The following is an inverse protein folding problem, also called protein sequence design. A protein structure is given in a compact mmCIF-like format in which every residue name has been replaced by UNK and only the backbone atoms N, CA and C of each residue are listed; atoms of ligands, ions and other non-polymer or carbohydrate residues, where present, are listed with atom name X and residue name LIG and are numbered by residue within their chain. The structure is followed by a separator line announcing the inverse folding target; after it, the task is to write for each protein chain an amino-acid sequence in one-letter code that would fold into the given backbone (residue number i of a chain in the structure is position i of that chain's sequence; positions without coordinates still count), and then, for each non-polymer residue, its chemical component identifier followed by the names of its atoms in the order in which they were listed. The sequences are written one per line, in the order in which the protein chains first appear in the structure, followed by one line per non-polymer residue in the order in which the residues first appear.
data_IF_510185531353
#
_entry.id   IF_510185531353
#
_cell.length_a   1.000
_cell.length_b   1.000
_cell.length_c   1.000
_cell.angle_alpha   90.00
_cell.angle_beta   90.00
_cell.angle_gamma   90.00
#
_symmetry.space_group_name_H-M   'P 1'
#
loop_
_entity.id
_entity.type
_entity.pdbx_description
1 polymer ?
#
# COMPACT_ATOMS: atom_id res chain seq x y z
N UNK A 1 20.54 18.71 22.27
CA UNK A 1 19.66 17.19 22.86
C UNK A 1 19.20 16.71 21.56
N UNK A 2 19.40 15.40 21.10
CA UNK A 2 18.83 14.48 20.05
C UNK A 2 17.40 14.43 21.14
N UNK A 3 15.93 14.42 20.18
CA UNK A 3 15.01 13.78 20.56
C UNK A 3 15.02 12.56 19.93
N UNK A 4 15.56 11.96 19.54
CA UNK A 4 16.04 10.26 19.46
C UNK A 4 16.34 10.31 20.85
N UNK A 5 16.74 10.62 21.52
CA UNK A 5 17.41 10.06 22.59
C UNK A 5 15.95 10.42 23.97
N UNK A 6 15.48 10.91 23.50
CA UNK A 6 14.35 11.62 24.71
C UNK A 6 13.09 10.65 24.23
N UNK A 7 12.83 10.08 23.05
CA UNK A 7 11.93 9.01 22.49
C UNK A 7 11.97 8.20 21.54
N UNK A 8 13.13 7.58 21.35
CA UNK A 8 13.78 6.30 21.18
C UNK A 8 12.25 5.14 20.66
N UNK A 9 11.84 4.87 21.46
CA UNK A 9 10.30 4.48 21.78
C UNK A 9 9.72 4.24 20.63
N UNK A 10 10.02 5.76 20.32
CA UNK A 10 8.80 5.84 18.84
C UNK A 10 9.02 5.17 17.67
N UNK A 11 10.93 4.63 17.48
CA UNK A 11 10.79 3.65 16.21
C UNK A 11 10.34 2.89 16.63
N UNK A 12 9.78 2.32 17.44
CA UNK A 12 8.64 1.07 17.62
C UNK A 12 7.21 1.13 17.87
N UNK A 13 7.19 2.27 18.33
CA UNK A 13 5.76 2.46 18.54
C UNK A 13 5.33 2.61 16.58
N UNK A 14 5.96 3.92 16.20
CA UNK A 14 4.85 3.91 14.60
C UNK A 14 5.05 2.46 14.10
N UNK A 15 6.08 2.19 13.62
CA UNK A 15 5.54 0.33 13.33
C UNK A 15 4.15 -0.33 13.92
N UNK A 16 4.43 -0.32 15.15
CA UNK A 16 3.44 -1.21 15.90
C UNK A 16 1.69 -0.50 15.69
N UNK A 17 1.68 1.12 15.61
CA UNK A 17 0.37 1.57 15.66
C UNK A 17 -0.19 1.68 13.91
N UNK A 18 1.17 1.19 13.08
CA UNK A 18 0.53 1.12 11.29
C UNK A 18 0.06 -0.18 11.55
N UNK A 19 0.41 -1.07 11.78
CA UNK A 19 -0.24 -2.54 11.75
C UNK A 19 -1.22 -2.26 12.26
N UNK A 20 -1.77 -2.49 13.69
CA UNK A 20 -2.70 -1.69 14.65
C UNK A 20 -3.99 -1.16 13.68
N UNK A 21 -3.58 0.08 13.12
CA UNK A 21 -4.62 0.37 12.43
C UNK A 21 -5.22 0.15 11.66
N UNK A 22 -4.09 -0.42 10.46
CA UNK A 22 -4.60 -1.25 9.24
C UNK A 22 -5.60 -2.24 9.65
N UNK A 23 -5.73 -2.98 11.08
CA UNK A 23 -6.41 -4.25 11.29
C UNK A 23 -7.79 -3.85 11.15
N UNK A 24 -7.83 -2.44 11.63
CA UNK A 24 -9.23 -1.99 11.14
C UNK A 24 -9.70 -0.91 10.61
N UNK A 25 -8.72 -1.09 9.79
CA UNK A 25 -9.48 -0.27 8.48
C UNK A 25 -9.63 -0.96 7.15
N UNK A 26 -11.08 -0.60 6.72
CA UNK A 26 -11.62 -0.93 5.86
C UNK A 26 -11.02 -0.82 4.49
N UNK A 27 -11.30 -1.47 3.50
CA UNK A 27 -10.89 -1.19 1.95
C UNK A 27 -11.64 -1.10 1.32
N UNK A 28 -11.75 -0.16 0.44
CA UNK A 28 -12.84 -0.19 -0.60
C UNK A 28 -12.18 -0.47 -2.47
N UNK A 29 -12.64 -1.59 -2.95
CA UNK A 29 -12.72 -1.99 -4.17
C UNK A 29 -12.82 -0.81 -4.90
N UNK A 30 -12.40 -0.72 -6.32
CA UNK A 30 -12.13 0.09 -6.80
C UNK A 30 -13.85 0.50 -7.74
N UNK A 31 -14.11 1.03 -8.30
CA UNK A 31 -15.66 1.08 -9.28
C UNK A 31 -16.12 1.85 -9.67
N UNK A 32 -16.86 1.84 -10.65
CA UNK A 32 -18.10 2.68 -11.98
C UNK A 32 -18.53 3.83 -11.09
N UNK A 33 -18.85 5.05 -11.21
CA UNK A 33 -19.12 5.93 -11.19
C UNK A 33 -19.49 7.53 -11.84
N UNK A 34 -20.92 6.52 -12.38
CA UNK A 34 -21.40 7.77 -14.04
C UNK A 34 -20.13 8.36 -14.61
N UNK A 35 -19.09 9.60 -14.63
CA UNK A 35 -18.31 10.17 -15.39
C UNK A 35 -17.02 9.97 -15.17
N UNK A 36 -16.76 9.47 -13.75
CA UNK A 36 -15.55 9.05 -13.15
C UNK A 36 -15.52 7.29 -12.29
N UNK A 37 -14.07 7.52 -12.09
CA UNK A 37 -13.97 5.67 -11.62
C UNK A 37 -13.12 5.95 -10.18
N UNK A 38 -13.91 5.76 -9.29
CA UNK A 38 -13.01 5.48 -7.76
C UNK A 38 -11.66 4.66 -7.69
N UNK A 39 -10.54 5.02 -7.89
CA UNK A 39 -9.12 4.05 -8.26
C UNK A 39 -8.98 3.71 -7.02
N UNK A 40 -8.87 5.08 -5.96
CA UNK A 40 -7.82 5.02 -4.75
C UNK A 40 -8.72 4.89 -3.50
N UNK A 41 -8.91 4.28 -2.81
CA UNK A 41 -8.95 4.33 -1.61
C UNK A 41 -8.22 5.05 -0.45
N UNK A 42 -9.25 5.10 0.29
CA UNK A 42 -8.49 6.25 1.45
C UNK A 42 -7.21 5.95 2.07
N UNK A 43 -7.70 4.51 2.79
CA UNK A 43 -6.00 4.00 3.64
C UNK A 43 -5.01 4.13 2.81
N UNK A 44 -5.08 3.29 1.03
CA UNK A 44 -4.23 4.03 0.12
C UNK A 44 -3.80 5.47 -0.17
N UNK A 45 -4.39 6.26 -0.24
CA UNK A 45 -3.79 7.32 -0.40
C UNK A 45 -3.08 8.14 0.93
N UNK A 46 -3.46 7.18 2.28
CA UNK A 46 -2.86 7.71 3.63
C UNK A 46 -1.28 6.91 3.84
N UNK A 47 -1.29 5.62 2.93
CA UNK A 47 0.03 5.04 3.24
C UNK A 47 0.70 5.97 2.63
N UNK A 48 0.69 6.86 1.01
CA UNK A 48 0.92 6.58 -0.19
C UNK A 48 1.49 8.37 0.51
N UNK A 49 0.49 8.98 1.25
CA UNK A 49 1.56 10.31 1.75
C UNK A 49 1.83 10.26 2.95
N UNK A 50 1.93 9.38 3.74
CA UNK A 50 2.90 9.44 4.86
C UNK A 50 4.52 8.79 4.64
N UNK A 51 3.82 8.10 3.23
CA UNK A 51 5.41 7.67 2.66
C UNK A 51 6.19 8.45 1.89
N UNK A 52 5.23 9.28 1.30
CA UNK A 52 6.17 10.84 0.23
C UNK A 52 6.95 11.93 1.69
N UNK A 53 5.64 12.01 2.09
CA UNK A 53 6.22 13.15 3.17
C UNK A 53 7.33 12.27 3.67
N UNK A 54 7.31 11.41 4.54
CA UNK A 54 8.20 10.86 5.47
C UNK A 54 9.88 10.58 4.72
N UNK A 55 9.83 10.02 3.22
CA UNK A 55 10.44 9.82 2.63
C UNK A 55 11.25 11.41 2.43
N UNK A 56 10.72 11.85 1.63
CA UNK A 56 11.02 13.28 1.03
C UNK A 56 11.81 13.85 2.20
N UNK A 57 11.09 14.04 3.44
CA UNK A 57 12.21 14.47 4.74
C UNK A 57 13.61 13.98 4.69
N UNK A 58 12.56 12.99 5.03
CA UNK A 58 14.51 11.61 5.27
C UNK A 58 15.54 11.98 4.16
N UNK A 59 15.15 11.75 2.68
CA UNK A 59 16.21 12.30 2.04
C UNK A 59 17.19 13.39 2.54
N UNK A 60 15.93 14.71 2.15
CA UNK A 60 16.55 16.01 2.55
C UNK A 60 17.57 16.07 3.86
N UNK A 61 17.24 15.87 4.92
CA UNK A 61 17.62 15.87 5.93
C UNK A 61 18.83 14.70 5.72
N UNK A 62 18.84 13.65 5.51
CA UNK A 62 20.08 12.81 5.17
C UNK A 62 21.34 13.23 4.07
N UNK A 63 20.60 14.23 3.21
CA UNK A 63 21.56 14.81 2.47
C UNK A 63 22.29 15.83 3.17
N UNK A 64 21.85 16.62 3.95
CA UNK A 64 22.50 18.07 4.88
C UNK A 64 23.45 17.64 5.40
N UNK A 65 22.99 16.08 6.44
CA UNK A 65 23.56 15.70 7.23
C UNK A 65 24.66 14.72 7.19
N UNK A 66 25.04 14.67 5.46
CA UNK A 66 26.44 13.70 4.54
C UNK A 66 25.93 12.54 4.48
N UNK A 67 26.63 12.42 3.14
CA UNK A 67 26.44 10.85 2.91
C UNK A 67 27.84 10.26 3.10
N UNK A 68 28.47 9.06 2.77
CA UNK A 68 29.61 8.68 2.17
C UNK A 68 30.71 9.06 1.55
N UNK A 69 29.68 9.70 0.30
CA UNK A 69 30.10 9.63 -0.51
C UNK A 69 29.76 11.53 -0.86
N UNK A 70 29.28 12.12 0.06
CA UNK A 70 28.83 13.12 -0.26
C UNK A 70 29.29 14.31 1.19
N UNK A 71 29.52 15.91 1.26
CA UNK A 71 30.10 16.50 2.34
C UNK A 71 28.76 16.37 2.99
N UNK A 72 29.22 16.74 4.22
CA UNK A 72 27.55 17.27 4.79
C UNK A 72 27.40 18.72 5.40
N UNK A 73 25.98 19.15 4.44
CA UNK A 73 25.89 20.62 4.90
C UNK A 73 26.28 21.59 5.95
N UNK A 74 26.17 20.56 7.11
CA UNK A 74 26.24 21.41 8.24
C UNK A 74 27.50 20.94 9.53
N UNK A 75 27.66 21.92 10.33
CA UNK A 75 28.78 21.37 10.83
C UNK A 75 28.46 20.40 12.35
N UNK A 76 29.10 20.08 12.89
CA UNK A 76 29.13 19.03 14.16
C UNK A 76 28.74 19.81 15.09
N UNK A 77 27.60 19.43 15.89
CA UNK A 77 26.55 20.54 17.42
C UNK A 77 25.61 21.00 16.60
N UNK A 78 24.82 22.10 17.34
CA UNK A 78 23.52 22.22 17.55
C UNK A 78 23.01 21.85 16.43
N UNK A 79 23.51 22.41 15.02
CA UNK A 79 23.04 22.19 14.05
C UNK A 79 22.94 20.96 13.15
N UNK A 80 23.91 20.20 13.54
CA UNK A 80 23.44 19.02 13.03
C UNK A 80 22.59 17.86 14.10
N UNK A 81 22.46 18.30 15.40
CA UNK A 81 21.20 17.73 15.86
C UNK A 81 20.09 18.13 15.86
N UNK A 82 19.69 19.22 15.21
CA UNK A 82 18.03 20.09 14.81
C UNK A 82 18.36 19.15 13.61
N UNK A 83 18.82 18.59 12.43
CA UNK A 83 18.62 17.57 11.30
C UNK A 83 18.54 16.11 11.87
N UNK A 84 19.09 15.85 12.56
CA UNK A 84 18.82 14.50 13.10
C UNK A 84 17.86 14.25 13.84
N UNK A 85 16.98 15.53 14.44
CA UNK A 85 15.72 15.64 15.00
C UNK A 85 14.80 15.13 13.53
N UNK A 86 15.08 16.50 12.48
CA UNK A 86 13.90 16.48 11.39
C UNK A 86 14.05 14.94 10.83
N UNK A 87 15.45 14.36 11.02
CA UNK A 87 15.08 13.09 9.97
C UNK A 87 14.91 11.77 11.41
N UNK A 88 14.86 12.28 12.00
CA UNK A 88 14.13 11.09 13.04
C UNK A 88 12.20 11.26 13.05
N UNK A 89 11.98 12.69 13.20
CA UNK A 89 10.36 12.48 13.29
C UNK A 89 10.08 12.09 11.40
N UNK A 90 10.80 12.74 10.56
CA UNK A 90 10.44 11.98 9.58
C UNK A 90 11.08 10.32 8.90
N UNK A 91 11.50 9.80 10.34
CA UNK A 91 11.50 8.41 9.72
C UNK A 91 10.23 7.84 10.52
N UNK A 92 10.04 8.22 11.97
CA UNK A 92 9.08 7.74 12.03
C UNK A 92 7.54 7.94 11.39
N UNK A 93 7.07 8.91 10.97
CA UNK A 93 6.51 8.87 9.76
C UNK A 93 6.53 8.00 8.62
N UNK A 94 7.68 7.93 8.07
CA UNK A 94 7.79 6.99 7.34
C UNK A 94 7.71 5.54 7.59
N UNK A 95 8.20 5.05 8.86
CA UNK A 95 7.99 3.81 9.58
C UNK A 95 6.18 3.70 9.94
N UNK A 96 5.22 4.61 9.82
CA UNK A 96 3.92 4.41 10.19
C UNK A 96 3.63 4.40 8.91
N UNK A 97 3.75 4.90 8.04
CA UNK A 97 2.87 4.61 6.45
C UNK A 97 3.65 3.40 5.96
N UNK A 98 4.76 2.49 6.20
CA UNK A 98 5.39 1.23 5.87
C UNK A 98 4.56 0.52 6.36
N UNK A 99 4.46 -0.12 7.90
CA UNK A 99 3.89 -0.72 8.82
C UNK A 99 2.35 -0.67 8.42
N UNK A 100 1.71 0.39 8.32
CA UNK A 100 -0.07 0.74 7.51
C UNK A 100 0.26 0.05 6.41
N UNK A 101 0.97 0.39 5.00
CA UNK A 101 0.88 -0.21 3.99
C UNK A 101 1.24 -2.01 4.17
N UNK A 102 2.42 -2.01 4.88
CA UNK A 102 2.52 -3.55 4.75
C UNK A 102 1.17 -4.54 5.67
N UNK A 103 0.54 -3.96 6.63
CA UNK A 103 -0.81 -4.47 7.76
C UNK A 103 -1.89 -4.46 6.61
N UNK A 104 -1.82 -3.72 5.71
CA UNK A 104 -3.05 -3.36 4.53
C UNK A 104 -3.02 -4.37 3.80
N UNK A 105 -1.36 -4.60 2.90
CA UNK A 105 -1.15 -5.44 2.29
C UNK A 105 -1.33 -7.22 2.76
N UNK A 106 -0.98 -7.31 3.94
CA UNK A 106 -1.94 -8.14 4.85
C UNK A 106 -3.19 -8.88 4.98
N UNK A 107 -3.44 -8.02 5.17
CA UNK A 107 -4.79 -8.44 5.34
C UNK A 107 -5.85 -8.19 3.94
N UNK A 108 -5.30 -7.93 2.75
CA UNK A 108 -5.70 -7.79 1.66
C UNK A 108 -4.53 -8.25 0.72
N UNK A 109 -4.16 -9.42 0.84
CA UNK A 109 -3.18 -9.75 -0.01
C UNK A 109 -3.47 -10.11 -1.56
N UNK A 110 -4.86 -10.29 -1.66
CA UNK A 110 -4.89 -9.96 -3.25
C UNK A 110 -4.62 -8.48 -4.24
N UNK A 111 -4.37 -7.61 -3.06
CA UNK A 111 -4.27 -6.01 -4.03
C UNK A 111 -2.38 -6.42 -3.82
N UNK A 112 -1.94 -7.15 -3.54
CA UNK A 112 -0.04 -7.27 -3.71
C UNK A 112 -0.42 -7.29 -5.62
N UNK A 113 -0.81 -8.61 -5.28
CA UNK A 113 -0.78 -8.47 -6.82
C UNK A 113 -1.20 -7.96 -7.64
N UNK A 114 -1.89 -7.13 -7.50
CA UNK A 114 -2.29 -6.14 -8.59
C UNK A 114 -1.33 -4.90 -8.88
N UNK A 115 -0.42 -4.83 -7.89
CA UNK A 115 1.25 -3.67 -8.01
C UNK A 115 2.94 -4.87 -8.46
N UNK A 116 2.63 -6.46 -8.11
CA UNK A 116 3.42 -7.35 -8.54
C UNK A 116 3.80 -7.53 -10.30
N UNK A 117 4.73 -7.64 -10.96
CA UNK A 117 4.90 -7.31 -12.25
C UNK A 117 4.86 -8.60 -13.13
N UNK A 118 4.35 -8.74 -13.89
CA UNK A 118 4.20 -10.18 -15.06
C UNK A 118 5.47 -10.61 -15.44
N UNK A 119 5.76 -11.67 -15.98
CA UNK A 119 6.83 -12.18 -17.34
C UNK A 119 6.76 -11.31 -17.74
N UNK A 120 6.07 -10.65 -18.30
CA UNK A 120 6.36 -9.24 -19.75
C UNK A 120 6.83 -8.22 -18.99
N UNK A 121 7.41 -7.81 -17.96
CA UNK A 121 7.53 -6.75 -17.28
C UNK A 121 8.43 -6.27 -17.74
N UNK A 122 9.63 -6.41 -18.26
CA UNK A 122 10.65 -6.11 -19.27
C UNK A 122 10.22 -5.64 -20.31
N UNK A 123 9.87 -6.24 -21.41
CA UNK A 123 9.33 -5.86 -22.68
C UNK A 123 8.36 -4.49 -22.73
N UNK A 124 7.56 -4.89 -21.82
CA UNK A 124 6.32 -3.98 -21.48
C UNK A 124 6.71 -2.48 -21.21
N UNK A 125 7.98 -2.32 -19.87
CA UNK A 125 8.20 -1.11 -19.36
C UNK A 125 9.02 -0.52 -20.69
N UNK A 126 10.38 -1.42 -21.40
CA UNK A 126 10.65 -0.80 -22.34
C UNK A 126 9.73 -0.38 -23.53
N UNK A 127 8.63 -0.71 -23.97
CA UNK A 127 7.97 -0.31 -24.80
C UNK A 127 7.18 1.03 -24.09
N UNK A 128 6.42 0.49 -23.19
CA UNK A 128 6.11 1.59 -22.46
C UNK A 128 7.11 3.33 -22.95
N UNK A 129 8.00 2.96 -22.41
CA UNK A 129 9.05 3.99 -22.76
C UNK A 129 9.88 4.20 -24.08
N UNK A 130 9.96 3.59 -24.30
CA UNK A 130 9.67 3.91 -26.31
C UNK A 130 8.81 4.08 -26.78
N UNK A 131 7.59 4.25 -26.27
CA UNK A 131 6.52 4.69 -26.64
C UNK A 131 5.96 6.65 -26.40
N UNK A 132 6.66 6.86 -24.96
CA UNK A 132 7.03 8.23 -24.25
C UNK A 132 8.35 9.14 -24.74
N UNK A 133 8.71 8.43 -25.88
CA UNK A 133 10.10 9.36 -26.23
C UNK A 133 9.64 8.96 -27.65
N UNK A 134 8.60 8.59 -28.19
CA UNK A 134 7.77 8.74 -29.48
C UNK A 134 8.17 7.76 -30.99
N UNK A 135 9.07 6.58 -30.21
CA UNK A 135 9.16 5.45 -30.77
C UNK A 135 7.57 5.17 -31.01
N UNK A 136 6.86 4.75 -32.12
CA UNK A 136 5.55 4.67 -32.63
C UNK A 136 5.71 2.88 -33.15
N UNK A 137 6.73 2.67 -33.31
CA UNK A 137 7.17 1.17 -33.85
C UNK A 137 6.75 0.38 -32.87
N UNK A 138 6.14 0.67 -31.42
CA UNK A 138 5.46 -0.66 -30.49
C UNK A 138 4.25 -0.50 -30.32
N UNK A 139 3.84 -1.44 -29.83
CA UNK A 139 1.47 -1.16 -29.29
C UNK A 139 2.29 -2.16 -27.73
N UNK A 140 1.01 -1.30 -27.61
CA UNK A 140 0.91 -2.35 -25.58
C UNK A 140 -0.32 -3.23 -25.56
N UNK A 141 -0.26 -3.88 -24.91
CA UNK A 141 -1.17 -4.47 -24.44
C UNK A 141 -2.69 -3.88 -23.75
N UNK A 142 -3.30 -4.20 -23.94
CA UNK A 142 -4.39 -3.09 -23.15
C UNK A 142 -3.86 -3.38 -21.60
N UNK A 143 -4.28 -2.06 -21.14
CA UNK A 143 -3.42 -2.11 -20.19
C UNK A 143 -4.28 -2.04 -18.39
N UNK A 144 -3.51 -2.70 -17.14
CA UNK A 144 -4.23 -3.23 -16.04
C UNK A 144 -4.44 -1.54 -15.87
N UNK A 145 -4.83 -1.79 -14.07
CA UNK A 145 -4.52 -0.54 -13.45
C UNK A 145 -3.29 -0.23 -12.93
N UNK A 146 -2.30 -0.68 -13.14
CA UNK A 146 -1.02 -0.18 -13.18
C UNK A 146 -0.18 -0.82 -14.74
N UNK A 147 0.47 0.03 -14.81
CA UNK A 147 1.36 -0.08 -16.00
C UNK A 147 2.17 -1.06 -15.53
N UNK A 148 2.87 -1.95 -16.57
CA UNK A 148 4.10 -2.78 -15.85
C UNK A 148 5.47 -2.03 -15.49
N UNK A 149 5.66 -0.68 -16.28
CA UNK A 149 6.81 0.36 -15.34
C UNK A 149 6.25 0.57 -14.60
N UNK A 150 4.98 0.85 -13.99
CA UNK A 150 4.57 1.43 -12.73
C UNK A 150 5.02 -0.21 -11.81
N UNK A 151 4.57 -1.40 -12.04
CA UNK A 151 4.83 -2.22 -10.98
C UNK A 151 6.75 -2.52 -11.08
N UNK A 152 6.88 -2.26 -11.99
CA UNK A 152 8.77 -2.12 -11.69
C UNK A 152 9.16 -1.19 -10.87
N UNK A 153 8.58 -0.01 -10.87
CA UNK A 153 9.08 1.33 -10.01
C UNK A 153 8.38 0.64 -8.78
N UNK A 154 7.42 0.15 -8.60
CA UNK A 154 6.94 -0.77 -7.18
C UNK A 154 7.42 -1.38 -6.66
N UNK A 155 8.38 -2.23 -7.03
CA UNK A 155 9.66 -3.22 -6.84
C UNK A 155 10.94 -2.39 -6.54
N UNK A 156 10.68 -1.67 -6.97
CA UNK A 156 12.55 -0.55 -7.03
C UNK A 156 12.13 0.33 -5.60
N UNK A 157 10.84 0.67 -5.28
CA UNK A 157 10.28 1.27 -4.39
C UNK A 157 10.40 0.37 -3.26
N UNK A 158 10.02 -1.09 -2.99
CA UNK A 158 10.19 -1.63 -1.82
C UNK A 158 11.41 -1.91 -1.51
N UNK A 159 12.15 -2.58 -1.93
CA UNK A 159 13.64 -3.02 -2.25
C UNK A 159 14.48 -2.06 -1.65
N UNK A 160 14.37 -0.51 -2.46
CA UNK A 160 15.24 0.55 -1.61
C UNK A 160 14.39 0.99 -0.05
N UNK A 161 13.02 1.03 -0.13
CA UNK A 161 12.51 1.03 1.20
C UNK A 161 12.83 -0.12 2.59
N UNK A 162 13.20 -1.32 2.00
CA UNK A 162 13.38 -2.79 3.27
C UNK A 162 14.73 -2.10 3.77
N UNK A 163 15.56 -2.00 2.16
CA UNK A 163 16.90 -1.32 2.51
C UNK A 163 17.49 -0.29 3.20
N UNK A 164 16.54 0.50 3.54
CA UNK A 164 16.65 1.61 4.22
C UNK A 164 16.18 1.58 5.48
N UNK A 165 14.86 1.15 5.65
CA UNK A 165 14.50 0.30 7.03
C UNK A 165 15.41 -0.49 7.98
N UNK A 166 15.54 -1.23 7.16
CA UNK A 166 16.47 -2.67 7.87
C UNK A 166 18.05 -1.85 8.76
N UNK A 167 19.15 -1.00 7.48
CA UNK A 167 20.10 -0.21 7.65
C UNK A 167 19.26 0.36 8.86
N UNK A 168 18.26 1.75 8.77
CA UNK A 168 17.98 2.78 9.33
C UNK A 168 17.89 2.13 10.98
N UNK A 169 17.08 0.72 11.29
CA UNK A 169 16.92 0.37 12.41
C UNK A 169 18.55 -0.04 13.02
N UNK A 170 19.12 -0.36 12.21
CA UNK A 170 20.51 -0.77 12.90
C UNK A 170 21.48 0.33 13.24
N UNK A 171 21.12 1.35 12.51
CA UNK A 171 21.79 3.02 12.90
C UNK A 171 21.31 3.40 14.06
N UNK A 172 19.66 3.55 14.45
CA UNK A 172 19.03 3.71 15.63
C UNK A 172 19.14 2.70 16.57
N UNK A 173 19.34 1.56 16.65
CA UNK A 173 20.04 0.48 18.00
C UNK A 173 20.93 0.83 18.42
N UNK A 174 22.14 1.32 17.50
CA UNK A 174 23.60 1.58 17.40
C UNK A 174 23.78 3.00 18.41
N UNK A 175 23.07 3.47 18.26
CA UNK A 175 22.88 4.87 18.94
C UNK A 175 21.93 4.96 20.33
N UNK A 176 21.32 3.90 21.06
CA UNK A 176 20.62 3.91 21.98
C UNK A 176 21.17 3.17 22.91
N UNK A 177 21.10 1.36 22.66
CA UNK A 177 20.93 0.29 23.19
C UNK A 177 22.41 -0.51 22.86
N UNK A 178 22.67 -0.78 21.17
CA UNK A 178 23.39 -1.51 21.08
C UNK A 178 24.75 -1.26 20.73
N UNK A 179 26.13 -1.82 21.30
CA UNK A 179 27.23 -2.34 20.59
C UNK A 179 27.65 -2.87 19.68
N UNK A 180 27.47 -2.58 18.36
CA UNK A 180 27.56 -2.87 17.26
C UNK A 180 28.96 -3.18 16.13
N UNK A 181 29.65 -4.34 16.18
CA UNK A 181 30.74 -4.29 16.03
C UNK A 181 30.81 -3.58 14.42
N UNK A 182 32.27 -2.50 14.55
CA UNK A 182 32.81 -1.51 13.83
C UNK A 182 32.55 -1.80 12.28
N UNK A 183 32.79 -2.99 11.51
CA UNK A 183 32.36 -3.97 10.09
C UNK A 183 30.92 -4.14 9.76
N UNK A 184 30.51 -4.50 10.87
CA UNK A 184 28.62 -4.32 10.57
C UNK A 184 28.12 -3.02 10.57
N UNK A 185 28.80 -1.86 11.62
CA UNK A 185 28.14 -0.99 11.11
C UNK A 185 28.66 -0.57 9.89
N UNK A 186 30.00 -0.09 9.69
CA UNK A 186 30.39 0.52 8.63
C UNK A 186 29.35 -0.29 7.11
N UNK A 187 29.60 -1.65 7.02
CA UNK A 187 28.32 -2.07 5.75
C UNK A 187 26.87 -1.54 6.01
N UNK A 188 26.55 -0.87 7.27
CA UNK A 188 25.23 -0.56 7.03
C UNK A 188 25.18 0.75 7.24
N UNK A 189 26.20 1.99 7.01
CA UNK A 189 26.18 3.10 6.85
C UNK A 189 26.39 3.15 4.91
N UNK A 190 26.91 1.99 4.62
CA UNK A 190 27.14 1.82 3.16
C UNK A 190 25.55 1.72 2.74
N UNK A 191 24.83 0.83 3.12
CA UNK A 191 23.92 -0.05 2.73
C UNK A 191 22.43 1.21 2.50
N UNK A 192 22.49 1.82 3.83
CA UNK A 192 21.72 2.75 4.17
C UNK A 192 21.94 4.07 3.37
N UNK A 193 23.12 4.58 2.97
CA UNK A 193 23.67 5.89 1.75
C UNK A 193 23.70 5.66 0.73
N UNK A 194 23.95 4.36 -0.23
CA UNK A 194 23.47 3.73 -1.36
C UNK A 194 22.29 3.23 -1.80
N UNK A 195 21.29 3.22 -0.37
CA UNK A 195 19.75 3.11 -0.55
C UNK A 195 18.98 4.34 -0.97
N UNK A 196 19.40 5.20 0.05
CA UNK A 196 19.28 6.83 -0.25
C UNK A 196 19.26 7.57 -1.61
N UNK A 197 20.26 7.03 -2.10
CA UNK A 197 20.88 7.54 -3.18
C UNK A 197 19.61 7.15 -4.38
N UNK A 198 19.78 5.66 -4.31
CA UNK A 198 18.21 5.07 -5.15
C UNK A 198 16.99 5.29 -4.98
N UNK A 199 17.09 5.77 -3.77
CA UNK A 199 15.28 6.17 -3.24
C UNK A 199 15.61 7.62 -3.86
N UNK A 200 16.45 8.50 -3.94
CA UNK A 200 16.37 9.66 -4.59
C UNK A 200 16.25 10.25 -5.82
N UNK A 201 16.45 8.96 -6.55
CA UNK A 201 16.13 9.06 -8.24
C UNK A 201 15.22 8.48 -8.53
N UNK A 202 14.69 7.38 -7.56
CA UNK A 202 13.10 6.96 -7.62
C UNK A 202 11.97 8.09 -7.60
N UNK A 203 12.57 8.52 -6.54
CA UNK A 203 11.61 9.94 -5.76
C UNK A 203 11.57 10.60 -6.72
N UNK A 204 12.95 11.34 -7.46
CA UNK A 204 12.91 12.56 -8.72
C UNK A 204 12.33 11.78 -10.15
N UNK A 205 12.34 10.36 -10.43
CA UNK A 205 11.55 9.94 -11.70
C UNK A 205 10.16 9.95 -11.22
N UNK A 206 9.95 9.44 -10.21
CA UNK A 206 8.23 9.59 -9.76
C UNK A 206 7.84 10.33 -9.69
N UNK A 207 8.24 11.72 -9.06
CA UNK A 207 7.62 12.89 -9.23
C UNK A 207 7.57 13.54 -10.49
N UNK A 208 8.28 13.60 -11.43
CA UNK A 208 8.37 13.79 -12.86
C UNK A 208 7.61 13.07 -13.39
N UNK A 209 7.42 11.62 -13.04
CA UNK A 209 6.38 11.41 -14.29
C UNK A 209 4.94 11.34 -13.48
N UNK A 210 4.59 11.33 -12.14
CA UNK A 210 3.83 11.43 -11.26
C UNK A 210 3.05 13.01 -11.60
N UNK A 211 3.52 13.80 -11.84
CA UNK A 211 3.14 16.09 -11.48
C UNK A 211 3.49 16.52 -12.22
N UNK A 212 5.27 16.33 -13.22
CA UNK A 212 5.50 17.33 -14.03
C UNK A 212 5.07 17.01 -15.18
N UNK A 213 4.84 15.65 -15.38
CA UNK A 213 4.44 15.15 -16.99
C UNK A 213 3.09 15.46 -17.31
N UNK A 214 2.74 16.27 -18.81
CA UNK A 214 1.56 16.32 -18.78
C UNK A 214 0.71 15.19 -18.72
N UNK A 215 0.89 13.99 -19.52
CA UNK A 215 0.11 12.64 -19.30
C UNK A 215 -0.56 12.36 -18.06
N UNK A 216 0.01 12.75 -16.88
CA UNK A 216 -0.42 12.30 -15.67
C UNK A 216 -1.08 13.71 -14.91
N UNK A 217 -1.55 14.38 -16.04
CA UNK A 217 -2.04 15.28 -14.68
C UNK A 217 -3.82 14.76 -14.60
N UNK A 218 -4.10 13.99 -15.16
CA UNK A 218 -5.82 13.35 -15.03
C UNK A 218 -5.65 12.34 -14.17
N UNK A 219 -4.37 11.80 -14.00
CA UNK A 219 -4.57 10.46 -13.47
C UNK A 219 -4.25 11.15 -11.45
N UNK A 220 -3.30 12.06 -11.66
CA UNK A 220 -3.07 12.90 -10.38
C UNK A 220 -3.64 12.99 -8.81
N UNK A 221 -4.87 13.69 -9.34
CA UNK A 221 -6.02 14.29 -8.73
C UNK A 221 -6.24 13.24 -7.62
N UNK A 222 -6.54 11.42 -8.18
CA UNK A 222 -6.86 10.37 -7.61
C UNK A 222 -5.67 10.09 -6.37
N UNK A 223 -4.56 10.83 -6.53
CA UNK A 223 -3.98 10.43 -5.19
C UNK A 223 -4.36 11.10 -4.26
N UNK A 224 -5.39 12.46 -4.51
CA UNK A 224 -5.70 13.17 -3.22
C UNK A 224 -7.11 12.63 -3.01
N UNK A 225 -8.18 12.57 -4.13
CA UNK A 225 -9.56 12.15 -4.21
C UNK A 225 -9.88 11.39 -4.12
N UNK A 226 -9.15 10.49 -4.33
CA UNK A 226 -9.36 9.00 -4.93
C UNK A 226 -10.15 8.71 -6.16
N UNK A 227 -10.42 9.81 -6.87
CA UNK A 227 -11.41 9.97 -8.17
C UNK A 227 -10.53 10.06 -9.51
N UNK A 228 -10.85 9.28 -10.54
CA UNK A 228 -10.27 9.62 -12.19
C UNK A 228 -11.29 9.87 -13.13
N UNK A 229 -11.36 10.93 -13.95
CA UNK A 229 -12.31 10.72 -15.25
C UNK A 229 -12.35 9.90 -16.18
N UNK A 230 -13.24 8.77 -16.30
CA UNK A 230 -13.71 7.49 -17.12
C UNK A 230 -12.96 7.85 -18.64
N UNK A 231 -12.74 8.79 -18.88
CA UNK A 231 -12.52 9.12 -20.35
C UNK A 231 -11.21 8.79 -20.52
N UNK A 232 -10.50 8.98 -19.08
CA UNK A 232 -9.07 9.07 -18.63
C UNK A 232 -8.75 7.72 -18.92
N UNK A 233 -9.49 7.15 -17.71
CA UNK A 233 -9.21 5.15 -17.61
C UNK A 233 -9.58 4.47 -18.73
N UNK A 234 -10.80 4.63 -19.83
CA UNK A 234 -10.66 4.12 -21.15
C UNK A 234 -9.56 4.40 -21.62
N UNK A 235 -8.96 5.49 -21.84
CA UNK A 235 -7.68 5.66 -23.06
C UNK A 235 -6.58 4.52 -22.27
N UNK A 236 -6.28 4.76 -20.95
CA UNK A 236 -4.94 4.30 -20.33
C UNK A 236 -5.23 3.25 -19.64
N UNK A 237 -6.37 2.87 -19.22
CA UNK A 237 -6.35 1.44 -18.97
C UNK A 237 -7.68 0.84 -19.02
N UNK A 238 -7.61 0.38 -20.11
CA UNK A 238 -8.68 -0.02 -20.91
C UNK A 238 -8.60 -1.78 -20.58
N UNK A 239 -7.74 -2.05 -19.89
CA UNK A 239 -7.41 -3.88 -19.80
C UNK A 239 -8.45 -3.57 -18.23
N UNK A 240 -8.12 -2.80 -17.38
CA UNK A 240 -8.62 -2.52 -16.23
C UNK A 240 -10.30 -2.49 -16.06
N UNK A 241 -10.61 -1.45 -16.90
CA UNK A 241 -12.18 -1.36 -17.30
C UNK A 241 -13.06 -2.64 -17.27
N UNK A 242 -12.59 -2.70 -18.30
CA UNK A 242 -12.99 -4.12 -19.31
C UNK A 242 -13.12 -5.81 -18.07
N UNK A 243 -12.27 -5.45 -16.82
CA UNK A 243 -12.44 -6.04 -15.28
C UNK A 243 -12.87 -5.65 -14.85
N UNK A 244 -13.24 -4.33 -14.64
CA UNK A 244 -14.42 -4.13 -13.57
C UNK A 244 -15.82 -4.11 -13.69
N UNK A 245 -15.78 -4.11 -14.90
CA UNK A 245 -16.99 -4.42 -15.67
C UNK A 245 -17.73 -5.81 -15.74
N UNK A 246 -16.78 -7.09 -15.56
CA UNK A 246 -16.81 -7.98 -15.52
C UNK A 246 -17.05 -8.84 -14.36
N UNK A 247 -16.10 -7.86 -13.25
CA UNK A 247 -16.16 -8.24 -12.18
C UNK A 247 -17.91 -8.02 -11.41
N UNK A 248 -18.37 -6.28 -12.16
CA UNK A 248 -19.54 -6.10 -11.18
C UNK A 248 -20.77 -6.80 -11.86
N UNK A 249 -20.74 -7.49 -13.21
CA UNK A 249 -21.79 -7.86 -13.81
C UNK A 249 -21.83 -9.39 -12.97
N UNK A 250 -20.74 -10.40 -12.54
CA UNK A 250 -20.53 -11.08 -12.05
C UNK A 250 -21.09 -11.32 -10.55
N UNK A 251 -21.00 -9.84 -9.59
CA UNK A 251 -21.34 -9.64 -8.53
C UNK A 251 -23.21 -10.28 -8.81
N UNK A 252 -23.21 -8.99 -9.21
CA UNK A 252 -25.06 -8.49 -9.66
C UNK A 252 -25.70 -10.15 -10.25
N UNK A 253 -24.73 -11.35 -11.06
CA UNK A 253 -25.58 -12.19 -11.44
C UNK A 253 -25.60 -13.11 -10.27
N UNK A 254 -24.61 -13.20 -9.28
CA UNK A 254 -24.55 -14.12 -8.04
C UNK A 254 -25.61 -13.52 -6.83
N UNK A 255 -25.73 -12.47 -6.86
CA UNK A 255 -27.29 -11.59 -5.85
C UNK A 255 -28.09 -11.93 -6.29
N UNK A 256 -28.76 -12.02 -7.64
CA UNK A 256 -29.71 -11.79 -7.97
C UNK A 256 -30.24 -13.58 -7.99
N UNK A 257 -29.37 -14.33 -8.24
CA UNK A 257 -29.28 -15.94 -7.95
C UNK A 257 -29.26 -16.63 -6.63
N UNK A 258 -28.90 -16.03 -5.56
CA UNK A 258 -29.50 -16.10 -4.24
C UNK A 258 -30.76 -15.53 -3.89
N UNK A 259 -31.11 -14.39 -4.44
CA UNK A 259 -32.57 -13.85 -4.21
C UNK A 259 -33.53 -14.78 -4.79
N UNK A 260 -33.56 -15.52 -6.21
CA UNK A 260 -34.36 -16.66 -6.32
C UNK A 260 -34.14 -17.58 -5.76
N UNK A 261 -33.58 -18.08 -5.18
CA UNK A 261 -32.88 -19.48 -4.16
C UNK A 261 -33.90 -19.16 -2.75
N UNK A 262 -34.09 -18.18 -2.34
CA UNK A 262 -34.74 -17.97 -1.03
C UNK A 262 -35.84 -17.34 -1.40
N UNK A 263 -36.21 -16.73 -2.50
CA UNK A 263 -37.52 -17.03 -3.25
C UNK A 263 -38.43 -18.05 -3.94
N UNK A 264 -37.57 -18.96 -3.59
CA UNK A 264 -38.44 -20.30 -4.22
C UNK A 264 -38.43 -21.36 -2.90
N UNK A 265 -37.65 -20.77 -1.70
CA UNK A 265 -38.20 -21.70 -0.62
C UNK A 265 -39.51 -22.18 -0.79
N UNK A 266 -39.92 -23.28 -0.64
CA UNK A 266 -41.33 -23.69 -0.68
C UNK A 266 -42.07 -23.37 0.80
N UNK A 267 -43.18 -22.53 0.88
CA UNK A 267 -43.98 -22.30 1.78
C UNK A 267 -44.62 -23.62 2.70
N UNK A 268 -43.40 -24.47 3.59
CA UNK A 268 -43.69 -25.21 4.64
C UNK A 268 -45.37 -25.57 4.52
N UNK A 269 -45.96 -26.24 3.82
CA UNK A 269 -47.93 -26.91 4.34
C UNK A 269 -47.42 -26.86 5.80
N UNK A 270 -49.51 -26.68 5.94
CA UNK A 270 -50.03 -26.39 7.39
C UNK A 270 -50.49 -27.85 7.20
N UNK A 271 -50.70 -28.59 8.63
CA UNK A 271 -51.03 -29.61 9.14
C UNK A 271 -50.77 -30.93 8.75
N UNK A 272 -51.16 -31.97 10.09
CA UNK A 272 -52.07 -32.42 10.69
C UNK A 272 -51.40 -33.69 11.96
N UNK A 273 -51.52 -33.03 12.93
CA UNK A 273 -51.16 -34.11 14.46
C UNK A 273 -52.91 -34.79 14.65
N UNK A 274 -52.80 -36.11 13.75
CA UNK A 274 -53.62 -37.30 14.13
C UNK A 274 -52.98 -38.05 14.88
N UNK A 275 -52.72 -38.24 16.77
CA UNK A 275 -52.33 -39.23 17.08
C UNK A 275 -53.56 -40.35 17.96
N UNK A 276 -53.79 -41.29 17.41
CA UNK A 276 -55.07 -42.05 17.87
C UNK A 276 -55.06 -42.34 19.44
N UNK A 277 -55.75 -42.44 20.67
CA UNK A 277 -55.71 -42.59 21.64
C UNK A 277 -55.15 -44.22 22.08
N UNK A 278 -54.58 -44.69 22.84
CA UNK A 278 -55.34 -46.25 23.59
C UNK A 278 -56.30 -46.26 24.51
N UNK A 279 -56.99 -47.35 24.95
CA UNK A 279 -57.78 -47.30 25.91
C UNK A 279 -57.23 -48.55 26.89
N UNK A 280 -57.66 -47.62 28.43
CA UNK A 280 -57.68 -48.43 29.58
C UNK A 280 -56.63 -49.29 30.47
N UNK A 281 -56.48 -48.99 31.74
CA UNK A 281 -55.90 -50.13 32.54
C UNK A 281 -55.39 -49.07 33.75
N UNK A 282 -55.87 -48.58 34.56
CA UNK A 282 -56.02 -49.00 36.59
C UNK A 282 -55.16 -48.77 36.91
N UNK A 283 -55.00 -48.18 38.15
CA UNK A 283 -54.08 -47.00 38.71
C UNK A 283 -53.17 -47.54 40.09
N UNK A 284 -52.38 -46.75 40.04
CA UNK A 284 -50.80 -47.06 41.45
C UNK A 284 -50.67 -45.75 41.79
N UNK A 285 -50.76 -45.53 42.54
CA UNK A 285 -50.86 -44.15 44.04
C UNK A 285 -48.97 -44.10 44.21
N UNK A 286 -49.06 -43.00 44.69
CA UNK A 286 -47.76 -42.07 45.25
C UNK A 286 -46.69 -41.21 44.81
N UNK A 287 -46.35 -40.01 45.36
CA UNK A 287 -45.42 -39.30 46.21
C UNK A 287 -43.82 -39.75 46.33
N UNK A 288 -43.11 -38.56 45.34
CA UNK A 288 -42.49 -37.44 45.67
C UNK A 288 -41.95 -36.61 44.78
#
# INVERSE_FOLDING_TARGET
MPWFDQAPWLVALAPFLGLLLSAFTKRTDPFLAGDRVFRHDAPARISHWAHAAGTTVCLVSGIILGLRFTPAFVDDGPAAIVWQNVHFVAAVVFLFGTFYYLGNTIVSQWRLREHLPTKNVVSYTVRHYSLLIGIKKFTMPPEDKYFESEKAAYVMAVVTAVLLVVSGLFKAAAHVFLALPDGLMDVMFWIHDIAAALMLVFLAAHVFFAVIAPFSWKTFPSMFTGWMPLSEAEKEHRGWLERLQREHREHDGRTAGEGAREGTAPAAAPDTTMTAAPAAGAPGSQRR
#
